data_IF_102303569479
#
_entry.id   IF_102303569479
#
_cell.length_a   1.000
_cell.length_b   1.000
_cell.length_c   1.000
_cell.angle_alpha   90.00
_cell.angle_beta   90.00
_cell.angle_gamma   90.00
#
_symmetry.space_group_name_H-M   'P 1'
#
loop_
_entity.id
_entity.type
_entity.pdbx_description
1 polymer ?
#
# COMPACT_ATOMS: atom_id res chain seq x y z
N UNK A 1 18.03 -13.81 22.01
CA UNK A 1 19.56 -13.28 21.38
C UNK A 1 19.83 -13.57 20.34
N UNK A 2 19.68 -11.91 19.34
CA UNK A 2 19.55 -11.98 18.37
C UNK A 2 20.86 -12.06 17.75
N UNK A 3 21.28 -12.80 16.69
CA UNK A 3 22.60 -13.20 15.77
C UNK A 3 21.71 -12.30 14.50
N UNK A 4 21.56 -11.43 14.59
CA UNK A 4 21.21 -10.94 13.12
C UNK A 4 23.01 -11.07 12.48
N UNK A 5 23.25 -12.36 11.98
CA UNK A 5 24.24 -12.09 10.84
C UNK A 5 23.52 -11.34 9.80
N UNK A 6 24.63 -10.42 9.47
CA UNK A 6 23.69 -9.48 8.49
C UNK A 6 24.22 -10.15 6.93
N UNK A 7 22.92 -10.45 6.24
CA UNK A 7 23.36 -10.88 4.91
C UNK A 7 24.45 -10.46 4.06
N UNK A 8 25.69 -11.24 3.62
CA UNK A 8 25.96 -11.03 2.83
C UNK A 8 25.96 -9.71 2.16
N UNK A 9 26.67 -8.64 2.29
CA UNK A 9 26.50 -7.22 0.74
C UNK A 9 26.56 -8.07 -0.31
N UNK A 10 27.04 -8.96 -0.37
CA UNK A 10 26.65 -9.76 -2.03
C UNK A 10 25.50 -10.34 -2.33
N UNK A 11 24.31 -10.21 -1.52
CA UNK A 11 22.98 -11.35 -2.18
C UNK A 11 22.03 -10.31 -2.04
N UNK A 12 20.99 -10.42 -3.21
CA UNK A 12 19.50 -9.94 -3.41
C UNK A 12 19.02 -10.59 -3.36
N UNK A 13 17.59 -9.73 -3.68
CA UNK A 13 16.03 -10.02 -4.16
C UNK A 13 16.19 -9.81 -6.04
N UNK A 14 15.61 -10.90 -6.60
CA UNK A 14 15.32 -10.29 -7.51
C UNK A 14 13.72 -10.74 -7.38
N UNK A 15 12.43 -9.89 -8.07
CA UNK A 15 11.11 -10.19 -8.05
C UNK A 15 10.68 -11.01 -9.62
N UNK A 16 10.03 -11.37 -9.90
CA UNK A 16 9.42 -11.56 -11.33
C UNK A 16 8.12 -11.51 -11.23
N UNK A 17 8.21 -10.21 -12.37
CA UNK A 17 6.69 -8.96 -11.96
C UNK A 17 6.43 -8.59 -13.84
N UNK A 18 6.99 -9.39 -14.70
CA UNK A 18 7.23 -8.93 -16.27
C UNK A 18 5.85 -9.62 -16.52
N UNK A 19 4.75 -10.55 -16.32
CA UNK A 19 3.91 -11.62 -17.07
C UNK A 19 2.63 -10.65 -17.34
N UNK A 20 1.83 -10.84 -17.98
CA UNK A 20 0.78 -10.27 -18.89
C UNK A 20 -0.51 -10.34 -17.77
N UNK A 21 -0.65 -11.60 -16.72
CA UNK A 21 -1.64 -11.68 -15.92
C UNK A 21 -2.97 -11.57 -16.92
N UNK A 22 -3.14 -12.67 -17.60
CA UNK A 22 -4.28 -12.33 -18.74
C UNK A 22 -5.64 -12.96 -18.06
N UNK A 23 -5.67 -13.33 -16.94
CA UNK A 23 -6.61 -14.12 -16.38
C UNK A 23 -7.45 -13.52 -14.72
N UNK A 24 -6.38 -12.22 -14.86
CA UNK A 24 -7.27 -10.81 -14.27
C UNK A 24 -8.44 -10.03 -14.83
N UNK A 25 -8.82 -10.44 -16.37
CA UNK A 25 -9.61 -9.62 -17.08
C UNK A 25 -9.85 -8.58 -17.34
N UNK A 26 -8.38 -7.69 -16.96
CA UNK A 26 -7.88 -6.53 -16.70
C UNK A 26 -6.54 -5.87 -17.57
N UNK A 27 -6.78 -4.34 -17.76
CA UNK A 27 -6.04 -3.75 -18.36
C UNK A 27 -4.79 -3.38 -17.70
N UNK A 28 -5.15 -3.71 -16.28
CA UNK A 28 -4.08 -3.20 -15.13
C UNK A 28 -2.98 -4.67 -14.72
N UNK A 29 -1.73 -4.31 -14.69
CA UNK A 29 -0.72 -5.16 -14.43
C UNK A 29 -1.09 -5.92 -13.87
N UNK A 30 -1.11 -7.32 -13.40
CA UNK A 30 -1.09 -8.03 -12.23
C UNK A 30 -0.66 -7.47 -11.11
N UNK A 31 -0.03 -7.08 -11.03
CA UNK A 31 1.44 -7.24 -10.28
C UNK A 31 0.72 -5.55 -9.54
N UNK A 32 0.15 -5.03 -9.92
CA UNK A 32 -0.21 -3.59 -9.40
C UNK A 32 -1.97 -4.15 -8.64
N UNK A 33 -2.59 -4.68 -9.24
CA UNK A 33 -3.89 -5.06 -8.19
C UNK A 33 -3.42 -4.98 -6.67
N UNK A 34 -4.46 -4.80 -6.01
CA UNK A 34 -4.02 -4.23 -4.17
C UNK A 34 -4.93 -5.04 -3.26
N UNK A 35 -3.94 -5.57 -2.67
CA UNK A 35 -4.83 -6.10 -1.36
C UNK A 35 -4.43 -5.02 -0.40
N UNK A 36 -5.72 -4.60 0.24
CA UNK A 36 -5.37 -4.03 1.64
C UNK A 36 -5.26 -2.72 1.35
N UNK A 37 -5.74 -2.46 -0.09
CA UNK A 37 -4.85 -0.60 -0.35
C UNK A 37 -3.15 -0.77 -1.24
N UNK A 38 -2.15 -1.77 -1.07
CA UNK A 38 -1.02 -1.58 -1.27
C UNK A 38 -1.10 -3.05 -2.68
N UNK A 39 -0.07 -2.34 -3.64
CA UNK A 39 0.07 -3.37 -4.98
C UNK A 39 0.52 -4.84 -4.22
N UNK A 40 0.35 -6.03 -5.04
CA UNK A 40 0.78 -7.10 -4.84
C UNK A 40 2.57 -7.20 -4.80
N UNK A 41 2.68 -6.58 -5.99
CA UNK A 41 4.49 -6.26 -5.79
C UNK A 41 4.71 -5.52 -4.78
N UNK A 42 4.29 -4.53 -3.90
CA UNK A 42 4.74 -3.93 -3.03
C UNK A 42 4.45 -4.21 -1.33
N UNK A 43 3.44 -5.41 -1.72
CA UNK A 43 3.84 -6.61 -0.47
C UNK A 43 4.93 -7.69 -0.69
N UNK A 44 5.15 -7.89 -1.63
CA UNK A 44 6.32 -8.49 -1.96
C UNK A 44 7.82 -8.11 -1.39
N UNK A 45 7.86 -6.36 -2.51
CA UNK A 45 8.96 -5.90 -1.98
C UNK A 45 8.87 -5.48 -0.41
N UNK A 46 8.15 -5.00 0.28
CA UNK A 46 7.93 -4.98 1.64
C UNK A 46 8.26 -6.39 2.60
N UNK A 47 8.06 -7.36 2.33
CA UNK A 47 8.78 -8.83 2.58
C UNK A 47 10.16 -8.66 2.37
N UNK A 48 10.52 -8.12 1.75
CA UNK A 48 12.14 -8.69 1.51
C UNK A 48 12.60 -7.45 2.06
N UNK A 49 12.84 -6.39 1.70
CA UNK A 49 13.02 -5.21 1.99
C UNK A 49 14.04 -4.86 3.79
N UNK A 50 13.02 -5.98 4.92
CA UNK A 50 14.29 -6.26 6.09
C UNK A 50 15.38 -7.20 6.07
N UNK A 51 15.54 -7.50 4.54
CA UNK A 51 16.63 -8.95 4.38
C UNK A 51 17.66 -8.34 3.65
N UNK A 52 17.28 -7.42 2.62
CA UNK A 52 17.85 -6.77 1.39
C UNK A 52 18.13 -5.45 1.54
N UNK A 53 17.70 -4.66 2.75
CA UNK A 53 17.52 -3.66 2.26
C UNK A 53 17.28 -2.84 0.64
N UNK A 54 17.98 -2.18 -0.02
CA UNK A 54 17.61 -1.19 -1.47
C UNK A 54 18.73 -2.15 -2.81
N UNK A 55 18.90 -3.99 -2.27
CA UNK A 55 19.38 -4.90 -2.94
C UNK A 55 17.88 -5.47 -3.70
N UNK A 56 17.19 -5.00 -3.59
CA UNK A 56 16.18 -5.77 -4.63
C UNK A 56 15.64 -5.15 -5.57
N UNK A 57 15.78 -5.78 -6.60
CA UNK A 57 15.19 -5.81 -8.10
C UNK A 57 13.62 -6.57 -8.32
N UNK A 58 13.34 -5.33 -9.17
CA UNK A 58 11.69 -6.32 -10.04
C UNK A 58 12.07 -6.18 -11.21
N UNK A 59 11.83 -7.63 -12.29
CA UNK A 59 12.39 -7.88 -13.48
C UNK A 59 10.30 -7.42 -13.83
N UNK A 60 10.11 -6.39 -14.91
CA UNK A 60 8.92 -5.85 -15.11
C UNK A 60 9.08 -5.54 -16.41
N UNK A 61 7.94 -5.98 -17.34
CA UNK A 61 7.41 -5.51 -18.59
C UNK A 61 6.22 -5.51 -19.21
N UNK A 62 5.28 -5.93 -19.49
CA UNK A 62 3.75 -5.89 -19.81
C UNK A 62 3.59 -4.44 -18.86
N UNK A 63 3.46 -3.34 -19.90
CA UNK A 63 2.79 -2.19 -18.86
C UNK A 63 3.83 -1.93 -17.69
N UNK A 64 5.30 -1.53 -18.73
CA UNK A 64 6.69 -1.11 -17.40
C UNK A 64 6.22 -0.10 -17.27
N UNK A 65 5.92 0.87 -17.98
CA UNK A 65 5.64 2.52 -17.11
C UNK A 65 4.30 2.67 -15.90
N UNK A 66 3.83 1.90 -16.25
CA UNK A 66 2.46 1.47 -15.13
C UNK A 66 3.03 1.42 -14.28
N UNK A 67 4.37 0.30 -13.65
CA UNK A 67 5.03 0.16 -12.77
C UNK A 67 5.69 0.63 -12.17
N UNK A 68 6.72 1.79 -12.98
CA UNK A 68 7.34 2.18 -12.70
C UNK A 68 6.88 3.87 -11.61
N UNK A 69 5.77 4.03 -12.22
CA UNK A 69 4.96 5.28 -12.04
C UNK A 69 4.51 4.96 -10.52
N UNK A 70 3.83 3.47 -10.14
CA UNK A 70 3.26 3.47 -9.45
C UNK A 70 4.42 3.23 -7.78
N UNK A 71 5.80 2.84 -8.22
CA UNK A 71 6.50 2.69 -7.21
C UNK A 71 7.69 3.82 -7.46
N UNK A 72 7.27 5.23 -7.71
CA UNK A 72 8.14 6.10 -8.38
C UNK A 72 8.66 6.85 -6.52
N UNK A 73 9.79 6.82 -6.34
CA UNK A 73 10.09 7.11 -4.80
C UNK A 73 10.21 6.05 -4.06
N UNK A 74 10.04 4.69 -4.34
CA UNK A 74 10.34 3.68 -3.10
C UNK A 74 11.51 3.42 -3.80
N UNK A 75 12.05 2.54 -2.77
CA UNK A 75 13.45 1.85 -3.34
C UNK A 75 13.50 0.29 -3.59
N UNK A 76 13.02 0.62 -5.45
CA UNK A 76 13.17 -1.11 -6.17
C UNK A 76 13.82 -0.77 -6.84
N UNK A 77 14.40 -1.36 -7.33
CA UNK A 77 15.39 -1.46 -8.73
C UNK A 77 14.71 -2.26 -10.12
N UNK A 78 14.41 -1.22 -11.03
CA UNK A 78 13.87 -2.31 -11.95
C UNK A 78 14.75 -2.53 -13.57
N UNK A 79 14.53 -3.92 -14.12
CA UNK A 79 15.12 -4.70 -14.73
C UNK A 79 14.34 -4.46 -15.87
N UNK A 80 14.04 -4.00 -17.32
CA UNK A 80 13.02 -4.09 -18.29
C UNK A 80 13.01 -5.28 -19.30
N UNK A 81 12.18 -6.07 -19.39
CA UNK A 81 11.76 -7.71 -19.72
C UNK A 81 10.86 -7.24 -21.32
N UNK A 82 11.95 -6.50 -22.35
CA UNK A 82 10.97 -5.92 -23.24
C UNK A 82 10.07 -7.17 -23.71
N UNK A 83 10.22 -8.44 -24.30
CA UNK A 83 9.50 -9.52 -24.25
C UNK A 83 9.12 -10.50 -23.91
N UNK A 84 8.02 -10.61 -23.15
CA UNK A 84 7.82 -11.39 -22.30
C UNK A 84 8.08 -13.03 -22.75
N UNK A 85 9.28 -14.33 -22.59
CA UNK A 85 9.52 -15.24 -22.99
C UNK A 85 9.33 -16.22 -22.29
N UNK A 86 8.76 -15.83 -20.80
CA UNK A 86 9.01 -16.94 -19.86
C UNK A 86 10.06 -16.18 -18.38
N UNK A 87 10.01 -17.18 -17.42
CA UNK A 87 10.40 -16.62 -16.35
C UNK A 87 12.29 -17.22 -16.41
N UNK A 88 12.52 -17.93 -17.26
CA UNK A 88 13.59 -18.21 -17.37
C UNK A 88 14.39 -16.91 -17.90
N UNK A 89 13.79 -16.14 -19.49
CA UNK A 89 14.10 -15.10 -20.11
C UNK A 89 14.12 -13.98 -18.78
N UNK A 90 13.08 -13.48 -17.99
CA UNK A 90 13.31 -12.78 -17.00
C UNK A 90 14.78 -12.83 -15.99
N UNK A 91 15.30 -13.72 -15.95
CA UNK A 91 16.57 -14.47 -15.29
C UNK A 91 17.72 -14.30 -16.14
N UNK A 92 17.48 -14.37 -17.30
CA UNK A 92 18.33 -13.86 -18.48
C UNK A 92 18.85 -12.51 -18.61
N UNK A 93 17.69 -11.49 -18.52
CA UNK A 93 17.60 -10.51 -18.74
C UNK A 93 18.84 -9.95 -17.54
N UNK A 94 17.70 -10.21 -15.54
CA UNK A 94 18.31 -9.79 -14.73
C UNK A 94 19.99 -9.78 -14.54
N UNK A 95 20.53 -11.10 -14.71
CA UNK A 95 21.80 -11.64 -14.71
C UNK A 95 22.75 -10.52 -14.87
N UNK A 96 23.07 -10.00 -16.23
CA UNK A 96 23.83 -8.81 -16.33
C UNK A 96 24.36 -7.61 -15.21
N UNK A 97 22.77 -7.32 -14.61
CA UNK A 97 22.66 -6.53 -13.93
C UNK A 97 22.88 -6.51 -12.33
N UNK A 98 22.76 -8.26 -12.20
CA UNK A 98 22.94 -8.26 -10.74
C UNK A 98 24.70 -8.85 -10.93
N UNK A 99 25.05 -8.69 -11.75
CA UNK A 99 26.81 -9.35 -11.68
C UNK A 99 27.34 -7.95 -11.69
N UNK A 100 26.80 -6.78 -12.50
CA UNK A 100 27.65 -5.48 -12.67
C UNK A 100 27.49 -5.22 -11.15
N UNK A 101 25.92 -5.28 -10.34
CA UNK A 101 25.89 -4.31 -8.82
C UNK A 101 26.43 -5.76 -8.18
N UNK A 102 27.52 -6.65 -8.20
CA UNK A 102 28.81 -7.45 -7.90
C UNK A 102 28.15 -8.90 -6.80
N UNK A 103 26.55 -8.56 -7.48
CA UNK A 103 25.99 -9.85 -6.84
C UNK A 103 26.45 -11.37 -6.98
N UNK A 104 26.40 -11.69 -5.49
CA UNK A 104 26.88 -13.46 -5.55
C UNK A 104 25.54 -14.61 -5.78
N UNK A 105 25.01 -14.13 -4.91
CA UNK A 105 23.42 -14.80 -4.73
C UNK A 105 22.31 -13.93 -4.83
N UNK A 106 21.00 -14.62 -5.50
CA UNK A 106 19.96 -14.07 -5.51
C UNK A 106 18.81 -14.87 -5.01
N UNK A 107 17.88 -14.41 -4.06
CA UNK A 107 16.73 -14.53 -4.00
C UNK A 107 15.55 -14.13 -4.88
N UNK A 108 15.33 -15.66 -6.11
CA UNK A 108 14.31 -15.20 -6.87
C UNK A 108 12.65 -15.16 -6.24
N UNK A 109 11.51 -14.68 -6.53
CA UNK A 109 10.39 -14.68 -6.13
C UNK A 109 9.56 -14.47 -7.06
N UNK A 110 8.36 -14.46 -7.22
CA UNK A 110 7.57 -14.18 -7.91
C UNK A 110 6.67 -13.00 -7.41
N UNK A 111 6.38 -11.98 -8.11
CA UNK A 111 5.77 -10.47 -7.93
C UNK A 111 4.01 -10.89 -7.22
N UNK A 112 3.38 -12.18 -7.47
CA UNK A 112 2.03 -12.34 -7.30
C UNK A 112 1.67 -13.29 -6.16
N UNK A 113 3.22 -12.88 -5.25
CA UNK A 113 2.82 -13.83 -3.85
C UNK A 113 2.80 -12.86 -2.85
N UNK A 114 1.79 -12.41 -2.36
CA UNK A 114 1.47 -10.91 -1.35
C UNK A 114 1.88 -11.37 0.28
N UNK A 115 1.34 -12.28 0.18
CA UNK A 115 1.14 -13.37 1.49
C UNK A 115 2.47 -13.56 2.31
N UNK A 116 3.68 -13.65 1.48
CA UNK A 116 4.83 -14.16 1.46
C UNK A 116 5.53 -12.93 3.36
N UNK A 117 6.07 -13.76 4.08
CA UNK A 117 6.61 -12.96 5.24
C UNK A 117 8.29 -13.19 5.16
N UNK A 118 8.49 -11.89 5.83
CA UNK A 118 10.44 -11.97 5.77
C UNK A 118 10.62 -12.91 6.34
N UNK A 119 9.94 -13.34 7.44
CA UNK A 119 10.44 -14.57 8.59
C UNK A 119 10.41 -16.05 7.46
N UNK A 120 9.69 -16.18 6.73
CA UNK A 120 9.63 -17.36 5.86
C UNK A 120 10.87 -17.19 4.77
N UNK A 121 11.12 -16.39 4.09
CA UNK A 121 12.17 -16.00 3.13
C UNK A 121 13.44 -16.08 3.85
N UNK A 122 13.38 -15.68 5.44
CA UNK A 122 14.56 -15.79 6.02
C UNK A 122 14.82 -16.81 6.35
N UNK A 123 14.18 -18.00 6.59
CA UNK A 123 14.19 -19.45 7.13
C UNK A 123 14.42 -20.10 5.80
N UNK A 124 13.98 -20.19 4.83
CA UNK A 124 13.84 -20.52 3.14
C UNK A 124 15.17 -20.34 3.18
N UNK A 125 16.18 -18.97 3.35
CA UNK A 125 17.47 -18.49 3.20
C UNK A 125 18.82 -19.67 3.91
N UNK A 126 17.92 -19.83 5.32
CA UNK A 126 18.90 -20.51 6.12
C UNK A 126 19.34 -21.57 6.01
N UNK A 127 18.31 -22.59 5.47
CA UNK A 127 17.90 -23.66 4.93
C UNK A 127 18.87 -24.02 3.83
N UNK A 128 18.54 -22.86 2.59
CA UNK A 128 19.29 -23.31 1.71
C UNK A 128 21.26 -23.14 1.60
N UNK A 129 21.61 -22.24 2.32
CA UNK A 129 22.81 -21.87 2.84
C UNK A 129 23.92 -23.48 2.57
N UNK A 130 24.61 -23.16 1.32
CA UNK A 130 25.62 -24.18 0.98
C UNK A 130 25.70 -25.23 -0.20
N UNK A 131 24.19 -24.62 -0.78
CA UNK A 131 23.33 -25.38 -2.30
C UNK A 131 23.84 -24.30 -3.42
N UNK A 132 23.96 -25.15 -4.66
CA UNK A 132 24.53 -23.41 -5.30
C UNK A 132 22.72 -23.57 -6.50
N UNK A 133 21.86 -24.34 -6.13
CA UNK A 133 20.14 -24.28 -6.16
C UNK A 133 19.02 -24.35 -5.40
N UNK A 134 18.39 -23.93 -4.38
CA UNK A 134 17.74 -24.30 -3.89
C UNK A 134 16.28 -24.27 -4.66
N UNK A 135 15.33 -24.48 -4.01
CA UNK A 135 13.66 -24.60 -4.31
C UNK A 135 12.77 -24.75 -3.05
N UNK A 136 11.79 -23.93 -2.89
CA UNK A 136 10.79 -23.72 -2.32
C UNK A 136 9.53 -24.51 -2.71
N UNK A 137 9.16 -25.90 -2.09
CA UNK A 137 8.09 -26.75 -2.53
C UNK A 137 6.96 -26.32 -1.64
N UNK A 138 5.62 -26.58 -1.97
CA UNK A 138 4.99 -27.11 -1.11
C UNK A 138 3.80 -28.86 -1.55
N UNK A 139 3.39 -29.01 -0.44
CA UNK A 139 2.23 -29.71 -0.77
C UNK A 139 0.83 -29.48 -0.65
N UNK A 140 0.22 -29.86 -2.19
CA UNK A 140 -1.41 -29.63 -1.79
C UNK A 140 -1.91 -30.66 -2.51
N UNK A 141 -2.91 -30.92 -2.24
CA UNK A 141 -4.37 -31.80 -2.44
C UNK A 141 -4.67 -31.64 -3.64
N UNK A 142 -4.88 -30.93 -4.52
CA UNK A 142 -5.05 -30.46 -5.74
C UNK A 142 -4.22 -29.34 -6.28
N UNK A 143 -2.92 -29.53 -7.54
CA UNK A 143 -1.84 -29.19 -7.41
C UNK A 143 -2.09 -27.63 -8.96
N UNK A 144 -3.38 -27.84 -9.16
CA UNK A 144 -3.95 -27.19 -10.44
C UNK A 144 -2.62 -26.93 -11.44
N UNK A 145 -2.28 -25.61 -11.95
CA UNK A 145 -1.67 -25.35 -13.11
C UNK A 145 0.25 -24.79 -12.36
N UNK A 146 0.48 -25.58 -11.01
CA UNK A 146 1.72 -25.55 -10.58
C UNK A 146 2.98 -26.57 -11.54
N UNK A 147 4.09 -26.07 -11.34
CA UNK A 147 5.37 -26.90 -11.71
C UNK A 147 5.57 -28.14 -10.49
N UNK A 148 4.99 -29.29 -10.92
CA UNK A 148 5.63 -30.23 -10.17
C UNK A 148 6.46 -30.90 -10.09
N UNK A 149 7.12 -30.90 -9.12
CA UNK A 149 8.36 -31.29 -8.11
C UNK A 149 8.45 -32.85 -8.26
N UNK A 150 9.84 -33.07 -9.19
CA UNK A 150 10.01 -34.78 -9.41
C UNK A 150 10.94 -34.95 -8.63
N UNK A 151 11.22 -35.85 -7.78
CA UNK A 151 12.25 -36.75 -6.75
C UNK A 151 12.60 -38.03 -7.15
N UNK A 152 14.07 -38.41 -7.07
CA UNK A 152 14.37 -39.45 -7.27
C UNK A 152 15.48 -39.85 -5.77
N UNK A 153 15.00 -41.16 -5.00
CA UNK A 153 15.36 -41.49 -4.15
C UNK A 153 15.50 -40.19 -2.54
N UNK A 154 14.11 -39.27 -3.10
CA UNK A 154 14.00 -38.24 -2.04
C UNK A 154 14.88 -37.41 -2.67
N UNK A 155 15.35 -37.05 -3.18
CA UNK A 155 16.39 -35.96 -3.80
C UNK A 155 15.71 -35.27 -4.94
N UNK A 156 15.68 -33.78 -5.44
CA UNK A 156 15.63 -32.92 -6.02
C UNK A 156 15.65 -33.25 -7.53
N UNK A 157 15.06 -33.85 -8.48
CA UNK A 157 15.84 -34.01 -9.56
C UNK A 157 15.34 -33.11 -11.22
N UNK A 158 14.43 -32.80 -11.30
CA UNK A 158 13.63 -31.89 -12.02
C UNK A 158 12.14 -31.24 -11.58
N UNK A 159 11.89 -29.89 -11.80
CA UNK A 159 10.71 -29.22 -11.97
C UNK A 159 9.96 -29.53 -13.51
N UNK A 160 8.69 -29.86 -13.27
CA UNK A 160 8.29 -29.49 -14.63
C UNK A 160 6.77 -29.36 -14.92
N UNK A 161 6.60 -28.19 -15.55
CA UNK A 161 5.56 -27.39 -15.83
C UNK A 161 4.52 -28.19 -15.76
N UNK A 162 2.96 -27.95 -15.61
CA UNK A 162 2.00 -28.57 -15.41
C UNK A 162 1.64 -28.87 -16.54
N UNK A 163 1.62 -28.07 -17.64
CA UNK A 163 0.95 -28.42 -18.98
C UNK A 163 2.33 -29.68 -20.16
N UNK A 164 3.55 -29.26 -19.42
CA UNK A 164 4.47 -30.35 -19.78
C UNK A 164 4.89 -31.84 -19.18
N UNK A 165 3.90 -32.24 -17.91
CA UNK A 165 4.16 -33.16 -17.16
C UNK A 165 3.63 -34.32 -17.91
N UNK A 166 4.34 -35.68 -17.93
CA UNK A 166 4.11 -36.79 -18.31
C UNK A 166 3.75 -37.95 -17.58
N UNK A 167 2.69 -38.34 -17.39
CA UNK A 167 2.65 -39.44 -15.70
C UNK A 167 3.33 -40.68 -16.63
N UNK A 168 3.86 -40.90 -17.83
CA UNK A 168 4.19 -42.17 -18.49
C UNK A 168 5.88 -41.92 -18.18
N UNK A 169 6.47 -40.22 -18.27
CA UNK A 169 7.73 -40.17 -18.21
C UNK A 169 8.39 -39.60 -16.64
N UNK A 170 7.41 -38.79 -16.32
CA UNK A 170 7.64 -38.56 -14.55
C UNK A 170 6.90 -38.87 -13.73
N UNK A 171 5.89 -40.56 -13.82
CA UNK A 171 5.58 -41.12 -12.68
C UNK A 171 4.31 -40.15 -11.83
N UNK A 172 3.63 -41.13 -11.17
CA UNK A 172 2.34 -40.28 -10.57
C UNK A 172 2.34 -38.97 -9.97
N UNK A 173 2.18 -38.30 -9.99
CA UNK A 173 1.97 -36.75 -9.64
C UNK A 173 2.16 -36.90 -7.78
N UNK A 174 3.32 -36.58 -7.14
CA UNK A 174 3.17 -36.60 -5.58
C UNK A 174 2.34 -35.10 -4.88
N UNK A 175 1.74 -34.55 -5.64
CA UNK A 175 1.22 -33.27 -4.72
C UNK A 175 2.50 -32.29 -4.18
N UNK A 176 3.45 -32.34 -4.70
CA UNK A 176 4.23 -31.66 -4.43
C UNK A 176 4.58 -30.50 -5.70
N UNK A 177 4.85 -29.40 -5.47
CA UNK A 177 4.81 -28.32 -6.27
C UNK A 177 5.50 -27.33 -6.13
N UNK A 178 5.90 -26.95 -7.19
CA UNK A 178 6.87 -25.61 -6.87
C UNK A 178 6.40 -24.25 -6.56
N UNK A 179 6.88 -23.65 -5.44
CA UNK A 179 6.59 -21.92 -4.77
C UNK A 179 6.97 -21.14 -5.61
N UNK A 180 8.09 -21.01 -6.39
CA UNK A 180 8.16 -19.98 -7.10
C UNK A 180 9.19 -19.35 -6.37
N UNK A 181 9.83 -19.85 -5.17
CA UNK A 181 11.31 -19.10 -4.66
C UNK A 181 12.02 -19.91 -4.28
N UNK A 182 13.31 -19.29 -5.16
CA UNK A 182 14.77 -19.83 -5.52
C UNK A 182 15.95 -18.86 -4.92
N UNK A 183 17.02 -19.94 -4.31
CA UNK A 183 18.15 -19.24 -4.23
C UNK A 183 19.00 -19.41 -4.91
N UNK A 184 19.47 -18.88 -5.69
CA UNK A 184 20.64 -19.27 -6.44
C UNK A 184 21.64 -18.74 -6.48
N UNK A 185 22.90 -19.62 -6.35
CA UNK A 185 24.60 -18.94 -6.35
C UNK A 185 24.92 -18.46 -7.82
N UNK A 186 24.68 -17.39 -8.16
CA UNK A 186 24.88 -17.02 -9.60
C UNK A 186 26.51 -17.11 -9.76
N UNK A 187 27.34 -17.39 -9.25
CA UNK A 187 28.78 -17.89 -9.75
C UNK A 187 28.60 -19.41 -10.38
N UNK A 188 27.95 -20.49 -9.61
CA UNK A 188 27.61 -21.54 -10.10
C UNK A 188 26.62 -21.63 -11.11
N UNK A 189 25.63 -20.89 -11.69
CA UNK A 189 24.22 -20.95 -12.63
C UNK A 189 24.80 -20.10 -13.55
N UNK A 190 25.83 -18.84 -13.53
CA UNK A 190 25.79 -17.84 -14.89
C UNK A 190 26.40 -18.91 -16.10
N UNK A 191 27.40 -20.30 -16.14
CA UNK A 191 26.74 -20.77 -17.58
C UNK A 191 25.57 -21.33 -17.89
N UNK A 192 24.70 -21.74 -17.08
CA UNK A 192 23.90 -22.66 -17.56
C UNK A 192 22.54 -21.58 -17.69
N UNK A 193 22.40 -20.46 -17.53
CA UNK A 193 21.05 -19.80 -17.23
C UNK A 193 21.31 -19.33 -18.92
N UNK A 194 22.08 -19.16 -19.49
CA UNK A 194 22.34 -18.47 -20.98
C UNK A 194 21.95 -19.58 -22.39
N UNK A 195 21.94 -21.07 -21.44
CA UNK A 195 21.71 -22.14 -22.05
C UNK A 195 20.54 -22.51 -22.47
N UNK A 196 19.45 -22.39 -21.14
CA UNK A 196 17.87 -22.27 -21.09
C UNK A 196 17.02 -22.06 -22.52
N UNK A 197 16.43 -23.66 -22.73
CA UNK A 197 15.44 -23.28 -23.90
C UNK A 197 14.20 -23.12 -23.84
N UNK A 198 13.56 -23.35 -25.04
CA UNK A 198 12.67 -23.17 -25.24
C UNK A 198 11.44 -23.73 -25.61
N UNK A 199 12.00 -25.14 -25.99
CA UNK A 199 11.45 -26.34 -26.36
C UNK A 199 10.28 -26.82 -26.16
N UNK A 200 9.65 -26.59 -25.52
CA UNK A 200 8.21 -26.74 -24.57
C UNK A 200 6.89 -26.16 -24.85
N UNK A 201 5.81 -26.62 -24.42
CA UNK A 201 4.33 -26.52 -24.76
C UNK A 201 3.82 -25.18 -25.02
N UNK A 202 4.97 -23.99 -24.38
CA UNK A 202 4.43 -22.89 -23.97
C UNK A 202 5.12 -22.09 -25.34
N UNK A 203 6.64 -22.82 -25.67
CA UNK A 203 7.65 -21.72 -26.29
C UNK A 203 7.95 -20.98 -25.50
N UNK A 204 8.07 -20.92 -23.81
CA UNK A 204 9.12 -20.03 -23.02
C UNK A 204 10.30 -21.01 -22.18
N UNK A 205 11.10 -19.90 -21.68
CA UNK A 205 12.20 -19.94 -21.26
C UNK A 205 11.80 -20.15 -19.78
N UNK A 206 11.58 -21.17 -18.92
CA UNK A 206 11.73 -21.59 -17.69
C UNK A 206 12.81 -21.71 -16.86
N UNK A 207 12.39 -20.66 -15.71
CA UNK A 207 13.28 -20.74 -14.43
C UNK A 207 13.53 -22.46 -14.09
N UNK A 208 12.29 -22.92 -14.15
CA UNK A 208 12.28 -24.57 -13.39
C UNK A 208 13.11 -25.77 -14.44
N UNK A 209 13.38 -25.30 -15.35
CA UNK A 209 14.54 -26.18 -16.44
C UNK A 209 15.96 -25.95 -15.86
N UNK A 210 16.34 -24.03 -14.95
CA UNK A 210 17.92 -24.84 -14.86
C UNK A 210 17.86 -25.99 -13.33
N UNK A 211 16.90 -26.08 -12.92
CA UNK A 211 16.78 -27.35 -11.78
C UNK A 211 17.86 -28.61 -12.14
N UNK A 212 16.94 -28.72 -13.45
CA UNK A 212 17.56 -30.16 -13.88
C UNK A 212 18.89 -29.97 -14.81
N UNK A 213 19.07 -29.18 -14.71
CA UNK A 213 20.08 -28.63 -15.59
C UNK A 213 21.52 -28.81 -14.56
N UNK A 214 21.06 -27.63 -13.73
CA UNK A 214 21.85 -28.12 -12.56
C UNK A 214 22.25 -29.30 -11.90
N UNK A 215 21.10 -29.92 -12.03
CA UNK A 215 21.18 -31.92 -11.39
C UNK A 215 22.49 -32.57 -11.92
N UNK A 216 22.20 -32.07 -13.44
CA UNK A 216 22.94 -32.75 -14.70
C UNK A 216 24.42 -32.16 -14.35
N UNK A 217 24.42 -31.11 -14.19
CA UNK A 217 26.19 -30.81 -13.87
C UNK A 217 26.44 -31.13 -12.69
N UNK A 218 25.55 -31.97 -12.01
CA UNK A 218 26.69 -32.52 -10.23
C UNK A 218 26.11 -30.98 -9.53
N UNK A 219 25.91 -30.62 -9.80
CA UNK A 219 25.79 -28.88 -8.41
C UNK A 219 24.93 -29.20 -7.35
N UNK A 220 24.89 -29.04 -6.40
CA UNK A 220 24.32 -28.88 -4.97
C UNK A 220 22.88 -28.11 -4.80
N UNK A 221 21.65 -29.23 -5.36
CA UNK A 221 20.54 -29.07 -5.52
C UNK A 221 19.69 -29.25 -4.02
N UNK A 222 19.25 -28.34 -3.94
CA UNK A 222 18.32 -28.59 -2.89
C UNK A 222 16.51 -28.27 -2.93
N UNK A 223 15.76 -29.32 -2.58
CA UNK A 223 14.02 -29.04 -2.48
C UNK A 223 13.43 -28.87 -1.07
N UNK A 224 13.48 -27.56 -0.86
CA UNK A 224 13.17 -27.40 0.57
C UNK A 224 11.29 -27.33 1.05
N UNK A 225 11.02 -28.33 1.59
CA UNK A 225 9.28 -28.61 1.52
C UNK A 225 9.15 -27.07 2.64
N UNK A 226 7.73 -26.25 2.29
CA UNK A 226 7.46 -25.34 3.46
C UNK A 226 6.33 -26.07 3.90
N UNK A 227 6.34 -27.06 3.55
CA UNK A 227 4.36 -27.99 4.14
C UNK A 227 3.09 -27.98 2.71
N UNK A 228 2.35 -27.02 3.50
CA UNK A 228 1.15 -26.63 2.52
C UNK A 228 0.70 -24.85 2.97
N UNK A 229 1.45 -24.13 3.19
CA UNK A 229 1.40 -22.94 3.67
C UNK A 229 0.45 -22.01 2.06
N UNK A 230 -0.36 -21.37 2.83
CA UNK A 230 -1.01 -21.16 1.39
C UNK A 230 -0.79 -19.74 1.35
N UNK A 231 0.18 -18.78 2.10
CA UNK A 231 0.71 -17.63 1.91
C UNK A 231 1.77 -18.27 0.95
N UNK A 232 2.17 -18.97 1.07
CA UNK A 232 3.22 -18.74 -1.04
C UNK A 232 2.62 -19.53 -1.58
N UNK A 233 1.20 -19.30 -2.38
CA UNK A 233 0.32 -19.44 -3.39
C UNK A 233 0.30 -18.07 -4.16
N UNK A 234 0.54 -18.38 -5.23
CA UNK A 234 0.45 -17.01 -6.33
C UNK A 234 -1.26 -16.64 -6.71
N UNK A 235 -1.69 -15.68 -6.49
CA UNK A 235 -2.85 -14.98 -7.37
C UNK A 235 -2.69 -14.85 -9.12
N UNK A 236 -3.70 -15.77 -9.09
CA UNK A 236 -4.08 -15.55 -10.31
C UNK A 236 -5.18 -14.95 -10.74
N UNK A 237 -6.19 -14.88 -10.66
CA UNK A 237 -7.60 -14.22 -10.81
C UNK A 237 -8.18 -13.45 -10.02
N UNK A 238 -9.22 -12.74 -10.21
CA UNK A 238 -10.17 -12.32 -8.83
C UNK A 238 -10.58 -12.79 -7.96
N UNK A 239 -10.98 -14.00 -7.74
CA UNK A 239 -11.27 -14.81 -6.77
C UNK A 239 -10.12 -15.57 -6.07
N UNK A 240 -8.98 -15.81 -6.07
CA UNK A 240 -7.63 -15.70 -5.31
C UNK A 240 -7.42 -14.33 -4.65
N UNK A 241 -7.36 -13.37 -5.75
CA UNK A 241 -7.25 -11.65 -5.02
C UNK A 241 -8.12 -11.71 -3.91
N UNK A 242 -9.47 -11.80 -3.65
CA UNK A 242 -9.91 -11.51 -2.70
C UNK A 242 -10.16 -12.81 -1.48
N UNK A 243 -9.75 -13.91 -2.02
CA UNK A 243 -9.19 -14.93 -0.49
C UNK A 243 -8.09 -14.67 0.16
N UNK A 244 -7.19 -14.18 -1.07
CA UNK A 244 -5.70 -13.18 0.09
C UNK A 244 -5.76 -12.21 0.46
N UNK A 245 -6.92 -11.52 -0.08
CA UNK A 245 -7.08 -10.28 0.72
C UNK A 245 -7.92 -10.38 2.06
N UNK A 246 -8.42 -11.18 2.11
CA UNK A 246 -9.30 -11.99 3.49
C UNK A 246 -8.17 -12.33 4.94
N UNK A 247 -7.41 -13.26 4.03
CA UNK A 247 -6.02 -13.85 4.73
C UNK A 247 -5.22 -12.50 5.08
N UNK A 248 -5.19 -12.27 4.65
CA UNK A 248 -4.09 -10.68 4.88
C UNK A 248 -5.29 -9.86 5.73
N UNK A 249 -5.82 -9.71 5.76
CA UNK A 249 -7.02 -8.49 6.29
C UNK A 249 -6.88 -9.51 7.92
N UNK A 250 -7.10 -10.50 8.19
CA UNK A 250 -7.20 -11.47 9.07
C UNK A 250 -6.15 -11.00 10.16
N UNK A 251 -4.63 -11.93 9.44
CA UNK A 251 -3.44 -11.29 10.02
C UNK A 251 -3.19 -10.24 10.88
N UNK A 252 -3.43 -9.05 10.17
CA UNK A 252 -2.98 -7.95 10.60
C UNK A 252 -3.82 -7.62 11.39
N UNK A 253 -5.42 -7.99 11.52
CA UNK A 253 -6.48 -7.74 12.66
C UNK A 253 -6.05 -8.00 14.01
N UNK A 254 -5.58 -9.34 13.69
CA UNK A 254 -4.97 -10.40 15.34
C UNK A 254 -3.59 -9.73 15.95
N UNK A 255 -3.13 -9.18 14.80
CA UNK A 255 -1.92 -8.73 15.76
C UNK A 255 -2.16 -7.39 15.94
N UNK A 256 -2.63 -6.95 15.75
CA UNK A 256 -3.36 -5.24 16.28
C UNK A 256 -4.32 -5.41 17.58
N UNK A 257 -5.08 -6.62 17.26
CA UNK A 257 -6.38 -6.91 18.31
C UNK A 257 -4.99 -7.10 19.81
N UNK A 258 -4.09 -8.29 19.69
CA UNK A 258 -3.23 -8.82 20.30
C UNK A 258 -1.65 -7.62 20.96
N UNK A 259 -2.12 -6.45 19.92
CA UNK A 259 -0.91 -5.43 20.34
C UNK A 259 -1.68 -4.20 21.27
N UNK A 260 -3.03 -4.91 21.74
CA UNK A 260 -3.83 -4.14 22.59
C UNK A 260 -4.58 -2.90 22.08
N UNK A 261 -5.03 -3.16 20.75
CA UNK A 261 -5.97 -2.10 19.70
C UNK A 261 -7.55 -2.88 20.17
N UNK A 262 -8.31 -1.60 20.60
CA UNK A 262 -9.95 -2.31 20.82
C UNK A 262 -10.37 -2.31 19.34
N UNK A 263 -10.93 -2.81 19.00
CA UNK A 263 -12.13 -3.37 17.57
C UNK A 263 -13.28 -3.65 18.09
N UNK A 264 -14.33 -3.33 17.44
CA UNK A 264 -16.11 -3.36 17.02
C UNK A 264 -16.43 -3.61 16.13
N UNK A 265 -16.27 -5.02 15.74
CA UNK A 265 -16.84 -5.72 14.11
C UNK A 265 -15.34 -6.29 13.87
N UNK A 266 -14.24 -6.63 14.33
CA UNK A 266 -13.39 -6.94 13.79
C UNK A 266 -13.13 -7.47 12.51
N UNK A 267 -13.89 -8.56 12.09
CA UNK A 267 -14.14 -8.47 10.58
C UNK A 267 -14.44 -7.74 9.61
N UNK A 268 -14.84 -7.05 10.10
CA UNK A 268 -15.63 -5.37 9.13
C UNK A 268 -14.26 -4.30 9.00
N UNK A 269 -13.32 -4.48 9.73
CA UNK A 269 -11.67 -3.55 9.99
C UNK A 269 -11.00 -3.76 8.94
N UNK A 270 -10.78 -3.08 8.23
CA UNK A 270 -9.95 -3.52 7.06
C UNK A 270 -8.68 -2.45 7.26
N UNK A 271 -7.19 -2.56 7.13
CA UNK A 271 -5.97 -1.88 7.50
C UNK A 271 -5.05 -2.54 6.48
N UNK A 272 -4.13 -1.62 5.82
CA UNK A 272 -3.33 -1.75 4.65
C UNK A 272 -2.10 -1.90 5.48
N UNK A 273 -0.84 -2.34 5.14
CA UNK A 273 0.75 -2.90 5.73
C UNK A 273 1.23 -2.05 6.29
N UNK A 274 1.00 -0.84 5.95
CA UNK A 274 1.72 0.19 6.58
C UNK A 274 1.14 1.00 7.67
N UNK A 275 -0.08 0.42 7.77
CA UNK A 275 -1.13 1.77 8.31
C UNK A 275 -0.19 1.14 10.48
N UNK A 276 -0.26 2.10 10.97
CA UNK A 276 -0.04 2.34 12.85
C UNK A 276 -0.80 2.56 13.45
N UNK A 277 -0.99 1.75 14.47
CA UNK A 277 -2.39 2.03 15.20
C UNK A 277 -1.70 1.86 16.97
N UNK A 278 -1.77 3.05 17.66
CA UNK A 278 -1.22 2.54 18.88
C UNK A 278 -2.24 1.76 20.07
N UNK A 279 -1.51 1.22 21.06
CA UNK A 279 -1.89 0.39 22.10
C UNK A 279 -3.19 1.27 22.91
N UNK A 280 -4.41 1.11 23.03
CA UNK A 280 -5.43 2.36 23.77
C UNK A 280 -6.51 2.65 22.42
N UNK A 281 -6.16 2.45 21.36
CA UNK A 281 -6.93 3.01 20.35
C UNK A 281 -8.31 2.06 20.15
N UNK A 282 -9.39 2.48 19.57
CA UNK A 282 -10.80 2.08 19.45
C UNK A 282 -11.35 2.61 17.91
N UNK A 283 -11.09 1.05 17.24
CA UNK A 283 -11.67 1.40 16.18
C UNK A 283 -13.01 0.16 15.93
N UNK A 284 -14.17 1.07 15.20
CA UNK A 284 -15.57 0.76 14.82
C UNK A 284 -15.99 -0.04 13.46
N UNK A 285 -15.63 -0.90 13.29
CA UNK A 285 -16.31 -1.13 11.82
C UNK A 285 -17.80 -1.19 11.18
N UNK A 286 -18.16 -1.28 9.84
CA UNK A 286 -16.58 -0.78 9.23
C UNK A 286 -16.57 0.19 9.14
N UNK A 287 -14.59 0.55 8.88
CA UNK A 287 -13.91 1.41 8.96
C UNK A 287 -12.53 0.97 8.24
N UNK A 288 -11.80 2.14 7.14
CA UNK A 288 -11.33 1.82 6.07
C UNK A 288 -9.71 2.54 6.70
N UNK A 289 -8.44 2.09 6.49
CA UNK A 289 -7.55 2.25 7.26
C UNK A 289 -6.48 2.45 5.86
N UNK A 290 -5.84 3.19 5.14
CA UNK A 290 -4.59 2.48 4.04
C UNK A 290 -3.56 3.65 3.83
N UNK A 291 -2.39 3.22 3.28
CA UNK A 291 -1.49 3.94 3.35
C UNK A 291 -0.53 4.07 4.42
N UNK A 292 0.49 5.23 4.98
CA UNK A 292 0.98 5.52 5.91
C UNK A 292 0.16 5.95 6.75
N UNK A 293 -0.80 5.42 7.18
CA UNK A 293 -1.74 6.26 8.19
C UNK A 293 -1.42 6.03 9.41
N UNK A 294 -1.19 6.73 10.69
CA UNK A 294 -1.12 6.40 11.78
C UNK A 294 -1.77 7.03 12.64
N UNK A 295 -2.77 6.25 13.60
CA UNK A 295 -3.69 6.30 15.12
C UNK A 295 -2.93 6.25 16.01
N UNK A 296 -2.78 7.49 16.56
CA UNK A 296 -2.22 7.28 18.41
C UNK A 296 -3.30 6.77 19.18
N UNK A 297 -2.40 6.70 20.26
CA UNK A 297 -3.14 6.16 21.47
C UNK A 297 -4.48 6.76 21.71
N UNK A 298 -5.54 6.26 22.51
CA UNK A 298 -6.83 6.68 23.19
C UNK A 298 -7.57 7.86 21.84
N UNK A 299 -7.12 7.77 20.55
CA UNK A 299 -8.13 7.78 19.49
C UNK A 299 -9.44 6.84 19.06
N UNK A 300 -10.32 7.38 18.97
CA UNK A 300 -11.62 6.95 18.21
C UNK A 300 -12.14 7.00 17.30
N UNK A 301 -11.59 6.25 16.40
CA UNK A 301 -12.64 5.90 14.73
C UNK A 301 -13.88 5.08 14.95
N UNK A 302 -14.90 5.82 14.67
CA UNK A 302 -16.15 5.28 14.11
C UNK A 302 -16.06 4.49 12.97
N UNK A 303 -17.54 4.36 12.59
CA UNK A 303 -17.81 3.32 11.95
C UNK A 303 -18.17 4.09 10.65
N UNK A 304 -17.64 3.68 9.29
CA UNK A 304 -18.11 3.95 7.76
C UNK A 304 -16.92 5.54 7.55
N UNK A 305 -15.63 5.29 8.29
CA UNK A 305 -14.39 6.21 7.94
C UNK A 305 -13.52 5.48 7.01
N UNK A 306 -12.87 6.44 6.33
CA UNK A 306 -12.11 6.06 5.11
C UNK A 306 -11.06 7.01 5.13
N UNK A 307 -10.06 6.59 6.20
CA UNK A 307 -8.20 7.28 6.19
C UNK A 307 -7.11 6.74 5.42
N UNK A 308 -6.66 7.47 4.90
CA UNK A 308 -5.38 7.14 3.82
C UNK A 308 -4.20 8.13 3.95
N UNK A 309 -3.19 7.78 4.22
CA UNK A 309 -1.57 8.58 4.56
C UNK A 309 -1.95 9.42 5.20
N UNK A 310 -2.68 9.48 6.26
CA UNK A 310 -3.35 10.46 7.19
C UNK A 310 -2.63 10.25 8.72
N UNK A 311 -2.57 11.51 9.78
CA UNK A 311 -1.76 11.11 10.72
C UNK A 311 -3.13 11.91 11.90
N UNK A 312 -3.43 11.21 12.99
CA UNK A 312 -4.43 11.44 13.95
C UNK A 312 -4.02 11.07 15.63
N UNK A 313 -3.85 12.17 16.17
CA UNK A 313 -2.79 12.42 17.69
C UNK A 313 -3.69 11.88 18.74
N UNK A 314 -3.65 11.89 19.76
CA UNK A 314 -3.97 11.16 20.72
C UNK A 314 -4.92 12.11 21.15
N UNK A 315 -6.61 11.31 22.01
CA UNK A 315 -8.00 11.98 22.37
C UNK A 315 -8.41 12.80 20.95
N UNK A 316 -8.08 12.32 20.17
CA UNK A 316 -8.88 12.45 18.54
C UNK A 316 -10.24 11.76 18.45
N UNK A 317 -11.31 12.37 18.09
CA UNK A 317 -12.48 11.04 18.05
C UNK A 317 -12.90 12.21 16.32
N UNK A 318 -12.93 10.68 15.16
CA UNK A 318 -13.47 10.60 14.00
C UNK A 318 -14.80 10.05 13.89
N UNK A 319 -15.67 10.54 13.94
CA UNK A 319 -16.75 10.37 14.01
C UNK A 319 -17.49 9.94 12.57
N UNK A 320 -18.73 8.88 12.23
CA UNK A 320 -18.76 8.44 11.29
C UNK A 320 -18.93 9.07 10.03
N UNK A 321 -18.69 8.57 8.86
CA UNK A 321 -18.89 8.60 7.75
C UNK A 321 -17.33 10.04 7.14
N UNK A 322 -16.72 9.76 8.18
CA UNK A 322 -15.65 10.90 7.81
C UNK A 322 -14.68 10.50 6.80
N UNK A 323 -14.24 11.09 5.51
CA UNK A 323 -13.09 10.65 5.01
C UNK A 323 -12.02 11.75 5.09
N UNK A 324 -10.84 11.10 5.21
CA UNK A 324 -9.00 11.88 5.43
C UNK A 324 -8.46 11.45 4.09
N UNK A 325 -7.73 12.21 3.25
CA UNK A 325 -6.40 11.90 2.75
C UNK A 325 -5.47 12.76 2.70
N UNK A 326 -4.22 12.62 3.07
CA UNK A 326 -3.20 13.26 3.59
C UNK A 326 -3.41 14.56 4.37
N UNK A 327 -3.95 14.16 5.82
CA UNK A 327 -4.37 14.92 6.59
C UNK A 327 -3.62 14.92 8.22
N UNK A 328 -3.46 16.18 8.41
CA UNK A 328 -3.21 15.90 9.85
C UNK A 328 -3.55 16.34 11.18
N UNK A 329 -4.34 15.72 11.75
CA UNK A 329 -5.22 15.70 12.94
C UNK A 329 -4.75 15.60 14.14
N UNK A 330 -4.65 16.99 14.92
CA UNK A 330 -3.55 17.14 16.01
C UNK A 330 -4.52 16.33 17.45
N UNK A 331 -3.93 16.70 18.50
CA UNK A 331 -4.90 15.98 20.05
C UNK A 331 -5.72 16.91 20.25
N UNK A 332 -7.01 15.71 21.18
CA UNK A 332 -8.12 16.38 21.14
C UNK A 332 -9.12 16.83 20.33
N UNK A 333 -8.91 16.76 19.14
CA UNK A 333 -9.66 17.22 17.98
C UNK A 333 -11.15 15.85 18.27
N UNK A 334 -11.95 17.19 17.22
CA UNK A 334 -13.20 16.18 16.99
C UNK A 334 -14.04 16.31 15.41
N UNK A 335 -13.82 15.32 14.50
CA UNK A 335 -13.79 15.62 13.29
C UNK A 335 -15.29 14.71 13.44
N UNK A 336 -15.84 15.39 12.33
CA UNK A 336 -17.24 14.78 11.66
C UNK A 336 -18.30 15.09 12.30
N UNK A 337 -19.44 13.95 12.27
CA UNK A 337 -19.85 13.48 11.55
C UNK A 337 -19.61 13.86 9.63
N UNK A 338 -19.40 13.34 9.00
CA UNK A 338 -19.39 13.12 7.05
C UNK A 338 -18.32 14.56 7.37
N UNK A 339 -17.54 14.57 7.56
CA UNK A 339 -16.09 15.17 7.47
C UNK A 339 -15.33 15.25 6.24
N UNK A 340 -14.80 15.80 5.12
CA UNK A 340 -14.01 15.66 4.43
C UNK A 340 -12.54 16.46 4.41
N UNK A 341 -11.55 15.87 4.86
CA UNK A 341 -9.98 15.96 5.10
C UNK A 341 -9.79 15.63 3.34
N UNK A 342 -8.66 16.75 2.99
CA UNK A 342 -8.19 16.71 1.75
C UNK A 342 -6.83 17.07 1.80
N UNK A 343 -5.96 16.44 0.80
CA UNK A 343 -4.58 17.21 0.51
C UNK A 343 -4.11 18.16 1.51
N UNK A 344 -2.93 18.37 2.56
CA UNK A 344 -2.76 19.16 3.01
C UNK A 344 -3.98 20.02 4.05
N UNK A 345 -5.04 19.10 4.61
CA UNK A 345 -6.05 19.96 5.75
C UNK A 345 -4.87 19.69 7.05
N UNK A 346 -5.00 20.52 8.09
CA UNK A 346 -4.37 20.70 9.48
C UNK A 346 -5.32 20.90 10.17
N UNK A 347 -5.43 20.40 11.54
CA UNK A 347 -6.12 20.41 12.73
C UNK A 347 -5.44 20.65 13.67
N UNK A 348 -4.86 21.87 14.14
CA UNK A 348 -4.27 21.59 15.85
C UNK A 348 -5.18 21.46 16.86
N UNK A 349 -4.70 21.19 17.80
CA UNK A 349 -5.08 21.17 19.07
C UNK A 349 -6.38 21.33 19.60
N UNK A 350 -7.31 20.70 19.57
CA UNK A 350 -8.63 20.86 20.52
C UNK A 350 -9.65 21.33 18.95
N UNK A 351 -9.50 21.40 17.85
CA UNK A 351 -10.22 22.09 16.77
C UNK A 351 -11.36 20.96 16.20
N UNK A 352 -12.20 21.53 16.26
CA UNK A 352 -13.45 20.87 15.37
C UNK A 352 -14.21 21.29 14.41
N UNK A 353 -14.22 20.09 13.60
CA UNK A 353 -14.48 19.93 12.15
C UNK A 353 -15.66 19.63 12.21
N UNK A 354 -17.09 19.87 12.04
CA UNK A 354 -18.48 18.97 12.01
C UNK A 354 -18.95 18.30 10.86
N UNK A 355 -20.12 18.37 10.88
CA UNK A 355 -20.71 17.83 9.47
C UNK A 355 -20.85 18.45 7.96
N UNK A 356 -20.89 18.10 7.23
CA UNK A 356 -20.68 18.46 5.83
C UNK A 356 -19.77 19.47 5.94
N UNK A 357 -18.30 19.85 6.80
CA UNK A 357 -17.50 20.34 6.24
C UNK A 357 -16.39 19.68 5.64
N UNK A 358 -15.45 20.19 4.34
CA UNK A 358 -14.40 20.25 3.37
C UNK A 358 -13.62 21.17 3.46
N UNK A 359 -12.16 20.65 3.86
CA UNK A 359 -11.12 21.36 3.85
C UNK A 359 -9.89 20.94 3.13
N UNK A 360 -9.29 21.88 2.56
CA UNK A 360 -8.16 21.80 1.73
C UNK A 360 -7.05 22.58 1.50
N UNK A 361 -6.00 21.88 1.76
CA UNK A 361 -4.85 23.02 2.02
C UNK A 361 -5.32 24.13 2.55
N UNK A 362 -5.89 23.61 4.06
CA UNK A 362 -6.42 24.72 5.11
C UNK A 362 -6.23 24.40 6.53
N UNK A 363 -5.51 25.68 7.13
CA UNK A 363 -5.46 24.90 8.94
C UNK A 363 -6.32 25.74 9.98
N UNK A 364 -6.96 24.44 10.92
CA UNK A 364 -7.83 25.09 11.63
C UNK A 364 -6.39 25.21 12.77
N UNK A 365 -6.29 26.56 13.35
CA UNK A 365 -5.60 26.72 14.49
C UNK A 365 -6.50 25.66 15.75
N UNK A 366 -5.64 26.21 16.68
CA UNK A 366 -5.56 25.56 18.33
C UNK A 366 -7.28 26.04 18.79
N UNK A 367 -8.34 24.95 18.86
CA UNK A 367 -9.60 25.35 19.61
C UNK A 367 -10.31 26.10 18.48
N UNK A 368 -9.95 26.47 17.46
CA UNK A 368 -10.91 26.65 15.92
C UNK A 368 -12.07 25.98 15.60
N UNK A 369 -12.86 26.28 15.17
CA UNK A 369 -14.07 25.41 14.99
C UNK A 369 -15.16 25.84 13.56
N UNK A 370 -15.07 24.91 12.76
CA UNK A 370 -15.88 24.81 12.03
C UNK A 370 -16.91 23.39 11.53
N UNK A 371 -18.48 23.63 12.24
CA UNK A 371 -19.39 22.79 12.97
C UNK A 371 -20.09 22.23 11.64
N UNK A 372 -20.40 23.04 10.45
CA UNK A 372 -21.69 23.26 9.62
C UNK A 372 -21.52 23.37 8.17
N UNK A 373 -21.67 22.49 7.32
CA UNK A 373 -21.86 23.00 6.12
C UNK A 373 -20.41 23.93 5.33
N UNK A 374 -19.35 23.95 5.38
CA UNK A 374 -18.62 24.69 5.12
C UNK A 374 -17.61 24.40 4.40
N UNK A 375 -16.92 25.26 3.55
CA UNK A 375 -15.76 24.95 2.74
C UNK A 375 -14.78 26.02 2.89
N UNK A 376 -13.51 24.96 3.78
CA UNK A 376 -12.32 25.71 3.64
C UNK A 376 -11.59 25.53 2.77
N UNK A 377 -11.07 26.43 2.10
CA UNK A 377 -9.95 25.87 0.59
C UNK A 377 -8.81 27.28 0.41
N UNK A 378 -7.67 26.77 0.70
CA UNK A 378 -6.39 27.57 0.65
C UNK A 378 -6.72 28.80 2.32
N UNK A 379 -7.22 27.81 3.41
CA UNK A 379 -7.33 28.93 4.17
C UNK A 379 -6.39 28.96 5.53
N UNK A 380 -6.19 30.05 6.12
CA UNK A 380 -6.04 29.56 7.39
C UNK A 380 -7.08 30.14 8.54
N UNK A 381 -7.13 29.46 9.26
CA UNK A 381 -8.68 30.15 10.56
C UNK A 381 -8.08 29.72 11.75
N UNK A 382 -7.81 31.19 12.75
CA UNK A 382 -6.76 31.69 13.80
C UNK A 382 -7.70 30.64 15.02
N UNK A 383 -6.60 30.62 16.32
CA UNK A 383 -6.99 29.88 17.66
C UNK A 383 -8.58 30.36 17.61
N UNK A 384 -9.13 29.54 18.24
CA UNK A 384 -10.83 29.91 18.30
C UNK A 384 -11.27 31.00 17.79
N UNK A 385 -11.24 30.73 16.52
CA UNK A 385 -11.93 31.82 15.34
C UNK A 385 -13.29 30.23 15.65
N UNK A 386 -14.12 30.76 14.95
CA UNK A 386 -15.28 30.43 14.87
C UNK A 386 -16.10 30.36 13.78
N UNK A 387 -16.41 29.36 12.68
CA UNK A 387 -16.57 29.63 11.55
C UNK A 387 -18.16 29.05 11.68
N UNK A 388 -18.95 30.24 11.47
CA UNK A 388 -20.27 30.17 11.01
C UNK A 388 -20.96 29.32 9.78
N UNK A 389 -21.87 28.38 9.70
CA UNK A 389 -22.99 27.34 9.30
C UNK A 389 -22.88 28.15 7.61
N UNK A 390 -22.22 27.49 6.43
CA UNK A 390 -22.43 27.88 5.18
C UNK A 390 -21.49 29.00 5.04
N UNK A 391 -20.44 28.81 5.74
CA UNK A 391 -19.47 30.25 4.89
C UNK A 391 -18.38 29.26 3.76
N UNK A 392 -17.89 30.04 2.86
CA UNK A 392 -17.28 29.33 1.94
C UNK A 392 -15.99 30.07 1.83
N UNK A 393 -15.01 30.03 1.62
CA UNK A 393 -13.39 30.49 1.17
C UNK A 393 -13.55 30.20 -0.42
N UNK A 394 -13.78 31.63 -1.13
CA UNK A 394 -14.07 31.60 -2.56
C UNK A 394 -12.55 31.73 -2.90
N UNK A 395 -11.40 30.83 -2.97
CA UNK A 395 -10.23 30.93 -2.86
C UNK A 395 -9.83 30.78 -4.77
N UNK A 396 -10.96 30.91 -5.65
CA UNK A 396 -10.35 30.62 -7.02
C UNK A 396 -11.10 31.27 -8.34
N UNK A 397 -10.23 31.71 -8.92
CA UNK A 397 -10.51 33.13 -9.89
C UNK A 397 -11.07 32.44 -11.10
N UNK A 398 -11.15 30.98 -11.29
CA UNK A 398 -10.72 30.54 -12.44
C UNK A 398 -9.38 30.04 -13.63
N UNK A 399 -8.46 30.85 -12.91
CA UNK A 399 -7.01 30.61 -13.11
C UNK A 399 -6.31 30.35 -11.92
N UNK A 400 -5.98 31.40 -10.80
CA UNK A 400 -5.29 31.50 -9.83
C UNK A 400 -6.24 30.81 -8.38
N UNK A 401 -5.44 30.16 -7.52
CA UNK A 401 -6.08 30.64 -6.04
C UNK A 401 -5.09 31.76 -5.22
N UNK A 402 -5.91 31.33 -4.12
CA UNK A 402 -5.49 33.28 -3.75
C UNK A 402 -5.86 32.15 -1.65
N UNK A 403 -5.52 33.01 -0.86
CA UNK A 403 -5.39 32.04 0.61
C UNK A 403 -6.51 33.51 1.39
N UNK A 404 -6.96 32.68 1.96
CA UNK A 404 -8.14 33.22 2.73
C UNK A 404 -7.23 33.46 4.24
N UNK A 405 -7.22 34.33 5.30
CA UNK A 405 -6.53 34.39 6.53
C UNK A 405 -7.67 34.63 7.45
N UNK A 406 -7.79 34.49 8.58
CA UNK A 406 -9.11 34.48 9.90
C UNK A 406 -8.74 34.52 11.02
N UNK A 407 -8.45 35.58 11.21
CA UNK A 407 -7.18 35.93 12.84
C UNK A 407 -8.21 34.90 13.89
N UNK A 408 -6.94 34.98 15.27
CA UNK A 408 -7.82 33.91 16.31
C UNK A 408 -9.29 34.98 16.91
N UNK A 409 -10.20 34.25 17.71
CA UNK A 409 -11.33 34.63 18.29
C UNK A 409 -12.51 35.28 17.10
N UNK A 410 -12.11 35.51 15.68
CA UNK A 410 -12.53 35.89 14.52
C UNK A 410 -14.21 35.00 14.87
N UNK A 411 -15.23 35.82 14.26
CA UNK A 411 -16.20 35.21 14.23
C UNK A 411 -17.23 35.43 13.25
N UNK A 412 -17.48 34.55 12.45
CA UNK A 412 -17.46 34.35 11.25
C UNK A 412 -19.02 34.19 11.10
N UNK A 413 -20.11 34.69 10.67
CA UNK A 413 -21.11 34.73 10.74
C UNK A 413 -21.93 33.60 9.24
N UNK A 414 -22.67 32.98 9.97
CA UNK A 414 -23.90 32.05 8.74
C UNK A 414 -23.82 32.51 7.80
N UNK A 415 -23.44 31.48 6.29
CA UNK A 415 -23.70 31.63 4.91
C UNK A 415 -23.26 33.61 4.61
N UNK A 416 -21.44 33.13 4.91
CA UNK A 416 -20.68 34.41 4.70
C UNK A 416 -20.11 33.94 3.37
N UNK A 417 -19.64 34.36 2.33
CA UNK A 417 -18.71 34.17 1.65
C UNK A 417 -17.30 34.98 1.55
N UNK A 418 -16.18 34.91 1.79
CA UNK A 418 -14.72 35.01 2.00
C UNK A 418 -14.30 35.11 0.45
N UNK A 419 -13.71 36.20 -0.48
CA UNK A 419 -13.58 36.16 -1.80
C UNK A 419 -12.38 36.62 -1.29
N UNK A 420 -11.39 35.21 -1.59
CA UNK A 420 -9.98 35.27 -1.12
C UNK A 420 -8.73 36.36 -2.89
N UNK A 421 -7.87 36.87 -2.47
CA UNK A 421 -7.22 36.86 -1.47
C UNK A 421 -7.81 38.47 -0.25
N UNK A 422 -8.14 37.87 1.14
CA UNK A 422 -8.95 38.48 2.06
C UNK A 422 -8.50 37.85 3.22
N UNK A 423 -8.06 39.40 4.71
CA UNK A 423 -7.42 38.48 5.41
C UNK A 423 -8.50 39.72 7.09
N UNK A 424 -9.39 38.81 7.16
CA UNK A 424 -10.35 39.12 8.79
C UNK A 424 -9.77 38.86 10.10
N UNK A 425 -9.59 40.17 10.86
CA UNK A 425 -8.58 40.50 11.68
C UNK A 425 -8.85 39.84 12.66
N UNK A 426 -8.18 39.41 14.01
CA UNK A 426 -8.27 39.00 15.35
C UNK A 426 -9.59 39.80 15.81
N UNK A 427 -10.10 39.03 16.92
CA UNK A 427 -11.66 39.45 17.07
C UNK A 427 -12.43 39.69 16.66
N UNK A 428 -12.35 40.17 15.36
CA UNK A 428 -13.37 40.63 14.11
C UNK A 428 -14.79 40.02 13.83
N UNK A 429 -15.71 40.64 13.82
CA UNK A 429 -16.79 39.75 13.71
C UNK A 429 -17.48 39.91 12.28
N UNK A 430 -17.98 39.19 11.56
CA UNK A 430 -18.59 39.11 10.16
C UNK A 430 -20.03 38.87 10.50
N UNK A 431 -20.45 39.78 9.68
CA UNK A 431 -21.89 39.57 9.86
C UNK A 431 -22.70 38.79 8.96
N UNK A 432 -23.63 37.57 9.66
CA UNK A 432 -24.16 36.52 8.68
C UNK A 432 -24.39 37.12 7.05
N UNK A 433 -24.82 36.51 6.31
CA UNK A 433 -25.35 36.59 4.76
C UNK A 433 -24.67 37.83 4.27
N UNK A 434 -22.97 38.08 4.60
CA UNK A 434 -22.09 39.03 4.12
C UNK A 434 -21.54 38.41 2.47
N UNK A 435 -21.26 38.89 1.69
CA UNK A 435 -19.86 38.97 0.90
C UNK A 435 -18.79 39.36 0.59
N UNK A 436 -17.75 38.95 2.06
CA UNK A 436 -16.19 39.68 2.30
C UNK A 436 -15.18 39.93 1.25
N UNK A 437 -15.46 40.79 0.42
CA UNK A 437 -14.25 41.36 -0.63
C UNK A 437 -12.83 42.25 -0.82
N UNK A 438 -12.96 42.83 0.91
CA UNK A 438 -11.97 43.42 1.35
C UNK A 438 -11.65 43.13 2.62
N UNK A 439 -10.14 43.58 2.64
CA UNK A 439 -9.64 43.29 4.86
C UNK A 439 -10.66 43.29 5.63
N UNK A 440 -10.73 42.91 6.59
CA UNK A 440 -11.54 43.42 7.97
C UNK A 440 -10.02 43.56 9.11
N UNK A 441 -10.19 45.10 9.47
CA UNK A 441 -9.71 45.08 10.16
C UNK A 441 -9.73 44.10 12.14
N UNK A 442 -8.94 44.17 12.86
CA UNK A 442 -8.66 43.75 14.16
C UNK A 442 -9.88 44.41 15.13
N UNK A 443 -10.67 43.59 15.66
CA UNK A 443 -12.38 44.02 16.22
C UNK A 443 -13.09 44.43 15.47
N UNK A 444 -12.95 44.82 14.20
CA UNK A 444 -14.10 45.42 13.69
C UNK A 444 -15.53 44.56 13.41
N UNK A 445 -16.22 45.12 13.26
CA UNK A 445 -17.67 44.50 12.80
C UNK A 445 -18.00 44.88 11.15
N UNK A 446 -17.53 43.87 10.15
CA UNK A 446 -17.87 43.79 8.73
C UNK A 446 -19.32 43.37 8.30
N UNK A 447 -20.10 44.02 7.55
CA UNK A 447 -21.10 43.87 7.06
C UNK A 447 -21.82 43.86 5.68
N UNK A 448 -21.93 43.01 4.99
CA UNK A 448 -21.66 42.99 3.39
C UNK A 448 -22.84 42.86 2.83
N UNK A 449 -24.25 43.01 3.25
CA UNK A 449 -25.54 42.65 2.97
C UNK A 449 -26.87 43.70 2.16
N UNK A 450 -27.56 43.25 1.31
CA UNK A 450 -28.55 43.74 1.19
C UNK A 450 -29.62 44.35 2.06
N UNK A 451 -29.73 45.63 1.95
CA UNK A 451 -31.28 45.98 3.00
C UNK A 451 -32.48 45.37 2.62
N UNK A 452 -32.50 44.70 4.39
CA UNK A 452 -34.02 43.88 3.91
C UNK A 452 -35.31 45.42 3.54
N UNK A 453 -36.31 44.53 3.26
CA UNK A 453 -37.21 45.52 2.34
C UNK A 453 -38.45 44.53 2.90
N UNK A 454 -39.67 44.87 3.63
CA UNK A 454 -40.62 43.91 4.43
C UNK A 454 -41.74 44.40 3.11
N UNK A 455 -42.28 43.65 1.98
CA UNK A 455 -43.47 44.15 0.92
C UNK A 455 -44.73 43.23 1.42
N UNK A 456 -46.12 43.99 1.63
CA UNK A 456 -46.45 43.56 2.01
C UNK A 456 -47.22 42.80 0.94
N UNK A 457 -47.64 41.29 1.12
CA UNK A 457 -48.42 40.56 -0.10
C UNK A 457 -49.92 40.87 -0.14
N UNK A 458 -50.42 40.92 -1.41
CA UNK A 458 -51.59 41.18 -2.12
C UNK A 458 -52.43 39.84 -1.64
#
# INVERSE_FOLDING_TARGET
>A
MSNSSALSSSCCALILAAGKGTRMHSKKPKVLHTILGEPLLGHVAGALRPLFGEAVWAVIGHEADMVRAAFAGRDLRFVEQKEQLGTGHALMVALPELKRAGMKKVLVVNGDTPLITTDTLRDFMFYAEGADVSVATLTLENPGAYGRIVRQNGELRAIVEAKDFDVAVHGEPTGEINAGIYMLNLEAVESLVPELGNENKSGEYYITDLVGMAVAEGMVVRGLSCGSDPNLLGINNPAELAASEELRRRAIVEERLAAGVAMHGPDMVRMGPYVTVEPGAELFGPCELYGHTHIASDVIIESHCVIRDSRVESGTVVHSFSHMDHAEVGPDCLVGPYARLRPGAVMERGAHMGNFVEMKKARLCEGAKANHLTYLGDAEVGARANIGAGTITCNYDGVNKYKTVIGEHAFIGSNTALVAPVTVGAEALVGAGSVITKDVPDGDLAVARGKQMNVHRK
#
